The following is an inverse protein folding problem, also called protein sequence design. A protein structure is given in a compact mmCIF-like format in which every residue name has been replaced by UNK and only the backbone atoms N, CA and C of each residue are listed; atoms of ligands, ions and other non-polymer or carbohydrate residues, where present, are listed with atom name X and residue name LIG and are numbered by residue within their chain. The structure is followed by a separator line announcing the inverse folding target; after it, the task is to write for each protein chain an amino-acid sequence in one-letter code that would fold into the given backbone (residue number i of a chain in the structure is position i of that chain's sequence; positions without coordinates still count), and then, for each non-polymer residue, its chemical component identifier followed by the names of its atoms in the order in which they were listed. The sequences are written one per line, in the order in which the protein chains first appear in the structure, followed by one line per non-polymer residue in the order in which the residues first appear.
data_IF_522329158390
#
_entry.id   IF_522329158390
#
_cell.length_a   1.000
_cell.length_b   1.000
_cell.length_c   1.000
_cell.angle_alpha   90.00
_cell.angle_beta   90.00
_cell.angle_gamma   90.00
#
_symmetry.space_group_name_H-M   'P 1'
#
loop_
_entity.id
_entity.type
_entity.pdbx_description
1 polymer ?
#
# COMPACT_ATOMS: atom_id res chain seq x y z
N UNK A 1 3.52 -20.91 7.95
CA UNK A 1 3.31 -22.04 6.65
C UNK A 1 2.04 -20.62 5.67
N UNK A 2 1.20 -20.47 6.59
CA UNK A 2 -0.18 -19.36 5.82
C UNK A 2 0.82 -18.03 5.27
N UNK A 3 1.46 -16.82 6.55
CA UNK A 3 2.22 -16.37 6.14
C UNK A 3 2.93 -16.16 4.24
N UNK A 4 3.81 -17.22 4.47
CA UNK A 4 4.73 -17.31 3.09
C UNK A 4 4.00 -17.38 1.84
N UNK A 5 2.59 -18.44 1.63
CA UNK A 5 2.09 -18.12 0.81
C UNK A 5 1.41 -16.88 0.32
N UNK A 6 0.67 -15.81 1.37
CA UNK A 6 0.91 -14.53 0.89
C UNK A 6 1.73 -13.26 0.90
N UNK A 7 2.55 -13.99 1.43
CA UNK A 7 3.92 -12.74 0.66
C UNK A 7 4.38 -13.48 -0.66
N UNK A 8 4.44 -14.30 -1.08
CA UNK A 8 4.69 -15.21 -2.25
C UNK A 8 3.49 -14.38 -3.92
N UNK A 9 1.96 -14.91 -3.36
CA UNK A 9 1.11 -13.84 -4.24
C UNK A 9 1.29 -12.58 -3.99
N UNK A 10 1.20 -11.55 -3.33
CA UNK A 10 1.85 -10.39 -2.74
C UNK A 10 2.65 -10.00 -3.34
N UNK A 11 4.28 -10.62 -3.75
CA UNK A 11 5.32 -10.19 -4.53
C UNK A 11 4.70 -10.39 -5.80
N UNK A 12 4.54 -11.53 -6.27
CA UNK A 12 3.55 -11.57 -7.92
C UNK A 12 2.93 -10.69 -8.71
N UNK A 13 1.76 -10.28 -7.47
CA UNK A 13 1.17 -9.33 -7.66
C UNK A 13 1.97 -7.73 -7.74
N UNK A 14 2.31 -7.77 -6.95
CA UNK A 14 3.79 -6.25 -7.48
C UNK A 14 4.86 -6.45 -8.45
N UNK A 15 5.32 -7.43 -8.64
CA UNK A 15 6.37 -7.43 -10.12
C UNK A 15 5.69 -7.08 -11.11
N UNK A 16 3.97 -7.80 -11.52
CA UNK A 16 3.56 -7.71 -12.63
C UNK A 16 2.74 -6.57 -12.74
N UNK A 17 2.79 -5.65 -11.48
CA UNK A 17 2.57 -4.03 -11.63
C UNK A 17 3.35 -3.07 -12.07
N UNK A 18 4.90 -3.16 -11.69
CA UNK A 18 6.19 -3.13 -11.38
C UNK A 18 7.54 -3.73 -11.15
N UNK A 19 7.97 -3.94 -12.02
CA UNK A 19 9.57 -5.17 -11.67
C UNK A 19 10.53 -4.59 -10.46
N UNK A 20 10.35 -2.90 -10.23
CA UNK A 20 11.63 -2.68 -9.52
C UNK A 20 10.74 -2.72 -7.83
N UNK A 21 9.48 -1.78 -7.93
CA UNK A 21 8.82 -1.89 -7.05
C UNK A 21 8.50 -3.29 -6.08
N UNK A 22 7.82 -4.18 -7.37
CA UNK A 22 7.86 -6.02 -7.10
C UNK A 22 8.75 -6.44 -6.11
N UNK A 23 10.41 -6.30 -6.52
CA UNK A 23 11.69 -7.12 -5.72
C UNK A 23 11.68 -6.34 -4.67
N UNK A 24 11.44 -4.60 -4.48
CA UNK A 24 11.89 -3.82 -3.09
C UNK A 24 10.59 -4.31 -2.13
N UNK A 25 9.62 -4.75 -2.51
CA UNK A 25 8.98 -5.08 -1.99
C UNK A 25 8.89 -6.51 -1.55
N UNK A 26 9.53 -7.44 -2.02
CA UNK A 26 10.31 -8.62 -1.93
C UNK A 26 11.29 -8.63 -0.63
N UNK A 27 12.19 -7.80 -0.71
CA UNK A 27 13.20 -7.18 -0.07
C UNK A 27 12.58 -6.84 1.93
N UNK A 28 11.59 -5.92 1.65
CA UNK A 28 10.89 -5.82 2.65
C UNK A 28 10.41 -6.68 3.13
N UNK A 29 9.91 -7.86 2.52
CA UNK A 29 8.45 -9.04 3.44
C UNK A 29 10.13 -10.05 3.74
N UNK A 30 11.34 -10.18 2.81
CA UNK A 30 12.33 -11.14 3.40
C UNK A 30 12.71 -10.08 5.11
N UNK A 31 12.60 -8.75 4.90
CA UNK A 31 13.76 -8.19 6.20
C UNK A 31 12.51 -8.34 7.21
N UNK A 32 11.52 -8.09 7.24
CA UNK A 32 10.34 -8.27 8.10
C UNK A 32 9.99 -9.33 8.83
N UNK A 33 9.93 -10.16 7.91
CA UNK A 33 9.16 -11.71 7.94
C UNK A 33 10.03 -11.92 9.25
N UNK A 34 11.18 -12.07 9.87
CA UNK A 34 11.91 -13.01 10.59
C UNK A 34 11.33 -12.37 12.07
N UNK A 35 11.19 -10.78 12.15
CA UNK A 35 10.45 -9.90 13.01
C UNK A 35 9.02 -10.40 13.34
N UNK A 36 8.63 -10.71 12.32
CA UNK A 36 7.17 -10.72 12.46
C UNK A 36 6.87 -12.65 13.14
N UNK A 37 7.74 -13.47 12.59
CA UNK A 37 8.16 -14.59 13.75
C UNK A 37 8.39 -14.40 14.88
N UNK A 38 9.49 -13.21 15.35
CA UNK A 38 9.74 -13.55 16.88
C UNK A 38 8.22 -12.56 17.61
N UNK A 39 7.89 -11.68 17.21
CA UNK A 39 6.66 -11.35 17.34
C UNK A 39 5.63 -12.32 17.35
N UNK A 40 5.29 -13.52 16.90
CA UNK A 40 4.47 -14.79 16.80
C UNK A 40 4.43 -15.40 17.96
N UNK A 41 5.72 -15.48 18.33
CA UNK A 41 6.27 -16.30 19.35
C UNK A 41 6.65 -15.98 20.51
N UNK A 42 5.93 -14.67 20.69
CA UNK A 42 5.24 -14.07 22.39
C UNK A 42 4.14 -14.50 23.16
N UNK A 43 4.27 -14.71 23.79
CA UNK A 43 3.60 -15.01 24.92
C UNK A 43 1.80 -14.33 24.38
N UNK A 44 0.91 -15.02 24.73
CA UNK A 44 -0.72 -14.87 24.01
C UNK A 44 -0.83 -12.86 24.13
N UNK A 45 -0.76 -12.83 25.65
CA UNK A 45 -1.22 -11.17 25.56
C UNK A 45 -0.09 -10.29 25.18
N UNK A 46 0.70 -10.52 25.00
CA UNK A 46 2.07 -9.65 24.23
C UNK A 46 2.19 -9.51 22.70
N UNK A 47 1.72 -10.98 22.82
CA UNK A 47 2.35 -11.04 20.53
C UNK A 47 0.60 -10.22 20.59
N UNK A 48 -1.01 -10.57 20.85
CA UNK A 48 -2.02 -9.93 20.74
C UNK A 48 -1.77 -8.60 21.02
N UNK A 49 -0.99 -8.18 22.12
CA UNK A 49 -1.15 -6.48 21.97
C UNK A 49 0.13 -5.79 21.01
N UNK A 50 1.01 -6.72 20.75
CA UNK A 50 2.17 -5.93 20.30
C UNK A 50 1.27 -5.61 18.45
N UNK A 51 0.33 -6.85 18.03
CA UNK A 51 -0.46 -7.21 16.75
C UNK A 51 -1.33 -6.01 16.28
N UNK A 52 -2.19 -5.83 17.88
CA UNK A 52 -3.15 -4.99 17.11
C UNK A 52 -2.80 -3.50 17.78
N UNK A 53 -1.20 -2.98 18.57
CA UNK A 53 -0.46 -2.24 18.83
C UNK A 53 -0.15 -1.61 17.41
N UNK A 54 0.38 -2.29 17.00
CA UNK A 54 0.55 -2.30 15.50
C UNK A 54 -0.39 -1.79 14.27
N UNK A 55 -1.31 -2.72 14.35
CA UNK A 55 -2.63 -2.58 13.61
C UNK A 55 -3.10 -0.98 13.68
N UNK A 56 -2.97 -0.78 15.20
CA UNK A 56 -4.28 0.53 15.23
C UNK A 56 -2.81 1.67 14.80
N UNK A 57 -1.81 1.60 15.43
CA UNK A 57 -0.36 2.58 14.45
C UNK A 57 -0.69 2.66 13.29
N UNK A 58 -0.88 1.68 12.83
CA UNK A 58 -0.75 2.10 10.77
C UNK A 58 -2.34 2.45 10.19
N UNK A 59 -3.03 2.07 10.96
CA UNK A 59 -4.46 2.63 11.00
C UNK A 59 -4.58 3.99 11.46
N UNK A 60 -3.93 4.49 12.00
CA UNK A 60 -3.82 6.13 12.54
C UNK A 60 -3.23 6.85 11.60
N UNK A 61 -2.06 6.00 11.17
CA UNK A 61 -0.52 6.91 9.82
C UNK A 61 -2.02 6.84 8.47
N UNK A 62 -2.42 5.96 8.37
CA UNK A 62 -3.59 5.81 7.14
C UNK A 62 -4.52 6.75 7.33
N UNK A 63 -5.43 6.88 8.31
CA UNK A 63 -6.32 7.84 8.23
C UNK A 63 -5.54 9.70 8.66
N UNK A 64 -5.10 9.72 9.13
CA UNK A 64 -4.25 10.74 8.65
C UNK A 64 -3.56 11.55 7.83
N UNK A 65 -3.24 10.59 6.80
CA UNK A 65 -2.88 10.94 5.51
C UNK A 65 -4.03 10.85 4.47
N UNK A 66 -5.19 10.00 4.84
CA UNK A 66 -6.32 10.45 4.10
C UNK A 66 -7.19 11.66 4.43
N UNK A 67 -6.98 11.97 6.09
CA UNK A 67 -7.73 12.85 6.19
C UNK A 67 -6.98 14.31 5.51
N UNK A 68 -5.28 14.41 5.43
CA UNK A 68 -5.34 15.72 4.63
C UNK A 68 -5.17 15.79 3.37
N UNK A 69 -5.56 14.58 2.87
CA UNK A 69 -5.81 14.37 1.02
C UNK A 69 -6.77 15.09 1.15
N UNK A 70 -8.15 14.70 1.90
CA UNK A 70 -9.34 14.69 1.56
C UNK A 70 -10.49 13.45 1.12
N UNK A 71 -9.37 12.48 1.23
CA UNK A 71 -10.17 11.32 0.00
C UNK A 71 -10.21 10.13 1.04
N UNK A 72 -11.19 9.61 0.70
CA UNK A 72 -11.98 7.88 1.21
C UNK A 72 -10.53 7.15 1.04
N UNK A 73 -10.35 6.14 2.16
CA UNK A 73 -9.08 5.26 1.97
C UNK A 73 -9.92 4.21 0.73
N UNK A 74 -8.67 3.90 -0.02
CA UNK A 74 -9.16 2.94 -1.69
C UNK A 74 -9.65 1.41 -1.23
N UNK A 75 -9.60 1.03 -0.22
CA UNK A 75 -9.83 -0.04 0.42
C UNK A 75 -11.67 0.18 1.04
N UNK A 76 -12.27 1.23 1.00
CA UNK A 76 -13.78 1.38 1.24
C UNK A 76 -14.60 0.71 0.13
N UNK A 77 -13.29 1.33 -1.29
CA UNK A 77 -13.83 1.14 -2.64
C UNK A 77 -13.72 -0.60 -2.97
N UNK A 78 -12.65 -1.37 -2.35
CA UNK A 78 -12.56 -2.65 -2.46
C UNK A 78 -11.26 -3.00 -2.29
N UNK A 79 -11.35 -4.56 -1.27
CA UNK A 79 -10.77 -5.23 -0.75
C UNK A 79 -9.21 -5.29 -1.58
N UNK A 80 -8.93 -4.74 -3.28
CA UNK A 80 -7.89 -4.92 -3.87
C UNK A 80 -6.39 -3.46 -3.11
N UNK A 81 -7.91 -2.83 -2.72
CA UNK A 81 -7.39 -1.50 -2.44
C UNK A 81 -6.20 -1.51 -0.86
N UNK A 82 -6.78 -2.74 0.03
CA UNK A 82 -6.07 -2.82 1.05
C UNK A 82 -4.68 -3.48 0.49
N UNK A 83 -4.40 -4.46 -0.41
CA UNK A 83 -3.32 -4.43 -1.05
C UNK A 83 -2.37 -3.84 -1.72
N UNK A 84 -3.12 -2.93 -2.23
CA UNK A 84 -2.32 -1.91 -3.01
C UNK A 84 -1.60 -0.69 -2.01
N UNK A 85 -2.37 -0.45 -0.79
CA UNK A 85 -1.42 0.40 0.24
C UNK A 85 -0.53 -0.38 0.62
N UNK A 86 0.66 -0.98 0.76
CA UNK A 86 1.91 -0.95 0.76
C UNK A 86 2.72 -0.59 -0.37
N UNK A 87 2.26 -1.12 -1.21
CA UNK A 87 3.54 -0.90 -2.59
C UNK A 87 3.15 0.95 -3.11
N UNK A 88 2.08 1.64 -2.24
CA UNK A 88 1.81 3.07 -2.79
C UNK A 88 2.57 3.65 -1.80
N UNK A 89 2.76 3.49 -0.82
CA UNK A 89 3.18 3.57 0.43
C UNK A 89 4.72 3.61 0.42
N UNK A 90 5.27 2.91 -0.08
CA UNK A 90 6.77 2.66 -0.85
C UNK A 90 7.18 3.32 -2.02
N UNK A 91 6.11 3.19 -3.14
CA UNK A 91 6.23 4.09 -4.35
C UNK A 91 6.36 5.69 -3.72
N UNK A 92 5.37 6.46 -3.00
CA UNK A 92 5.47 7.58 -2.82
C UNK A 92 6.80 7.72 -2.25
N UNK A 93 7.23 6.90 -1.44
CA UNK A 93 8.90 7.23 -0.26
C UNK A 93 9.75 6.94 -1.10
N UNK A 94 9.78 6.36 -1.99
CA UNK A 94 10.39 6.12 -3.30
C UNK A 94 10.70 7.75 -4.15
N UNK A 95 9.95 7.89 -4.58
CA UNK A 95 9.16 9.77 -5.30
C UNK A 95 9.59 10.71 -4.35
N UNK A 96 9.52 10.34 -3.17
CA UNK A 96 9.80 11.80 -2.28
C UNK A 96 11.64 11.88 -2.23
N UNK A 97 12.48 10.36 -1.80
CA UNK A 97 14.24 10.43 -2.27
C UNK A 97 14.19 10.90 -3.41
N UNK A 98 12.91 11.12 -4.49
CA UNK A 98 13.63 12.01 -6.10
C UNK A 98 13.79 10.59 -7.11
N UNK A 99 13.48 9.05 -6.62
CA UNK A 99 13.83 8.39 -7.72
C UNK A 99 12.64 8.54 -8.52
N UNK A 100 12.62 7.65 -9.65
CA UNK A 100 11.92 7.14 -10.39
C UNK A 100 10.83 7.94 -11.06
N UNK A 101 10.94 9.59 -11.27
CA UNK A 101 10.46 10.93 -11.59
C UNK A 101 9.60 10.89 -12.82
N UNK A 102 10.08 9.84 -14.22
CA UNK A 102 9.32 9.61 -15.07
C UNK A 102 7.90 8.90 -14.74
N UNK A 103 8.41 8.12 -14.09
CA UNK A 103 6.92 7.11 -13.76
C UNK A 103 6.03 8.31 -12.57
N UNK A 104 6.48 8.58 -11.42
CA UNK A 104 5.84 9.28 -10.94
C UNK A 104 4.84 10.59 -11.77
N UNK A 105 5.82 11.38 -12.73
CA UNK A 105 5.17 11.99 -14.23
C UNK A 105 3.89 11.76 -14.67
N UNK A 106 3.73 10.08 -15.48
CA UNK A 106 3.19 9.48 -15.89
C UNK A 106 1.71 9.04 -15.23
N UNK A 107 1.74 8.47 -13.86
CA UNK A 107 0.78 8.26 -12.80
C UNK A 107 0.26 9.75 -12.54
N UNK A 108 0.44 10.77 -12.43
CA UNK A 108 0.06 11.98 -12.13
C UNK A 108 -0.57 12.67 -13.53
N UNK A 109 -0.09 12.26 -14.44
CA UNK A 109 -0.76 12.73 -15.68
C UNK A 109 -1.85 11.95 -16.25
N UNK A 110 -2.19 10.50 -16.17
CA UNK A 110 -3.46 9.23 -15.82
C UNK A 110 -3.73 9.99 -15.20
N UNK A 111 -3.77 10.20 -13.57
CA UNK A 111 -4.35 10.37 -12.76
C UNK A 111 -5.24 12.25 -12.89
N UNK A 112 -4.87 12.76 -13.18
CA UNK A 112 -5.32 14.18 -14.71
C UNK A 112 -6.70 13.49 -15.35
N UNK A 113 -5.75 13.09 -16.07
CA UNK A 113 -6.69 12.55 -17.54
C UNK A 113 -7.99 11.85 -17.08
N UNK A 114 -7.82 11.03 -15.89
CA UNK A 114 -9.17 10.01 -15.66
C UNK A 114 -9.89 10.92 -14.85
N UNK A 115 -9.43 11.81 -13.92
CA UNK A 115 -10.45 12.69 -13.73
C UNK A 115 -11.00 14.02 -14.36
N UNK A 116 -10.54 14.10 -15.15
CA UNK A 116 -11.19 14.89 -15.94
C UNK A 116 -12.23 14.04 -17.13
N UNK A 117 -11.86 12.96 -17.61
CA UNK A 117 -13.09 11.91 -18.13
C UNK A 117 -14.47 11.80 -17.38
N UNK A 118 -13.86 11.60 -15.93
CA UNK A 118 -14.71 11.39 -14.66
C UNK A 118 -15.96 12.56 -14.70
N UNK A 119 -15.09 13.93 -14.52
CA UNK A 119 -16.11 15.11 -14.67
C UNK A 119 -16.78 15.61 -15.93
N UNK A 120 -16.38 15.37 -16.49
CA UNK A 120 -17.08 15.66 -18.26
C UNK A 120 -18.25 14.60 -17.86
N UNK A 121 -18.09 13.25 -18.16
CA UNK A 121 -19.30 12.13 -17.90
C UNK A 121 -19.94 12.98 -16.88
N UNK A 122 -19.57 12.93 -15.86
CA UNK A 122 -20.44 13.64 -14.77
C UNK A 122 -21.99 14.66 -15.74
N UNK A 123 -21.44 15.98 -16.05
CA UNK A 123 -21.66 16.42 -16.65
C UNK A 123 -22.91 16.26 -18.03
N UNK A 124 -22.42 15.61 -18.66
CA UNK A 124 -23.07 14.91 -19.70
C UNK A 124 -24.27 13.73 -18.92
N UNK A 125 -24.48 13.62 -18.36
CA UNK A 125 -25.50 12.61 -17.77
C UNK A 125 -26.27 13.37 -16.67
N UNK A 126 -26.14 14.18 -16.20
CA UNK A 126 -26.65 15.12 -15.40
C UNK A 126 -27.74 16.45 -16.24
#
# INVERSE_FOLDING_TARGET
QSASILILLSTIYYISLDKLFGILMLIIFIAVYPLAIKIAALPMWSWLGASIGIFVVGWVFQFIGHYFEKKKPAFVDDLIGLAIGPLFVLAEFIFMLGFRKPLHQRILKEAQMKRATMDMKTQTIS
#
